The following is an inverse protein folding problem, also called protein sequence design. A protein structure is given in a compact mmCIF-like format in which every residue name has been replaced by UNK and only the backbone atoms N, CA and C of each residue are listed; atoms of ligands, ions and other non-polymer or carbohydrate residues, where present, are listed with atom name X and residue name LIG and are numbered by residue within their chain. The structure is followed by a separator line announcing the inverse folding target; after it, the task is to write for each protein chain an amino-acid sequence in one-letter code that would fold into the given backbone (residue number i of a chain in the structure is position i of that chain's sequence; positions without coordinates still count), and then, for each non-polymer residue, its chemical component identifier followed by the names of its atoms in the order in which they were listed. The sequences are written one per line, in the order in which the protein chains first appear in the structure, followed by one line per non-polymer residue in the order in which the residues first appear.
data_IF_182775785282
#
_entry.id   IF_182775785282
#
_cell.length_a   1.000
_cell.length_b   1.000
_cell.length_c   1.000
_cell.angle_alpha   90.00
_cell.angle_beta   90.00
_cell.angle_gamma   90.00
#
_symmetry.space_group_name_H-M   'P 1'
#
loop_
_entity.id
_entity.type
_entity.pdbx_description
1 polymer ?
#
# COMPACT_ATOMS: atom_id res chain seq x y z
N UNK A 1 9.04 -2.05 -4.61
CA UNK A 1 8.94 -2.86 -3.62
C UNK A 1 8.56 -2.19 -2.50
N UNK A 2 8.08 -3.12 -1.69
CA UNK A 2 6.96 -3.05 -0.71
C UNK A 2 6.94 -1.41 -0.04
N UNK A 3 6.52 -0.28 -0.32
CA UNK A 3 6.18 0.73 0.17
C UNK A 3 4.47 -0.08 0.52
N UNK A 4 4.14 -1.82 0.51
CA UNK A 4 3.24 -2.12 0.63
C UNK A 4 2.32 -1.54 2.09
N UNK A 5 3.05 -1.01 3.32
CA UNK A 5 2.99 -1.49 4.24
C UNK A 5 2.57 -0.46 5.46
N UNK A 6 2.31 0.93 4.39
CA UNK A 6 1.90 2.14 4.61
C UNK A 6 0.30 2.93 3.94
N UNK A 7 -0.39 1.65 4.02
CA UNK A 7 -1.72 2.52 3.40
C UNK A 7 -2.23 3.19 4.16
N UNK A 8 -3.15 4.03 3.93
CA UNK A 8 -4.48 5.23 4.14
C UNK A 8 -5.14 5.45 3.50
N UNK A 9 -6.34 5.51 3.76
CA UNK A 9 -7.37 5.60 2.81
C UNK A 9 -7.91 6.99 2.46
N UNK A 10 -7.94 7.32 1.23
CA UNK A 10 -7.92 8.13 0.57
C UNK A 10 -9.70 8.52 -0.25
N UNK A 11 -10.46 9.85 0.12
CA UNK A 11 -11.84 10.17 -0.78
C UNK A 11 -11.62 11.30 -1.54
N UNK A 12 -12.24 11.61 -2.73
CA UNK A 12 -12.37 12.37 -3.40
C UNK A 12 -13.07 13.48 -2.84
N UNK A 13 -12.60 15.26 -2.81
CA UNK A 13 -12.99 16.09 -2.34
C UNK A 13 -14.59 16.45 -2.73
N UNK A 14 -14.50 15.96 -4.03
CA UNK A 14 -16.03 16.36 -5.00
C UNK A 14 -16.84 15.72 -4.43
N UNK A 15 -17.00 14.34 -4.03
CA UNK A 15 -17.51 13.64 -3.58
C UNK A 15 -18.11 13.95 -1.80
N UNK A 16 -16.77 14.34 -1.31
CA UNK A 16 -17.50 14.52 0.01
C UNK A 16 -17.99 16.15 0.20
N UNK A 17 -18.15 16.76 -0.85
CA UNK A 17 -18.68 17.89 -0.95
C UNK A 17 -19.78 17.76 -1.36
N UNK A 18 -20.30 16.93 -2.55
CA UNK A 18 -21.54 16.48 -3.14
C UNK A 18 -22.52 16.05 -1.80
N UNK A 19 -22.04 14.92 -0.76
CA UNK A 19 -22.94 14.56 0.45
C UNK A 19 -23.02 15.51 1.53
N UNK A 20 -22.33 17.07 1.12
CA UNK A 20 -22.73 18.34 2.08
C UNK A 20 -21.59 18.07 3.08
N UNK A 21 -20.49 17.47 2.70
CA UNK A 21 -19.41 17.21 4.11
C UNK A 21 -18.44 18.59 3.58
N UNK A 22 -17.47 19.09 4.60
CA UNK A 22 -16.23 19.84 4.05
C UNK A 22 -15.18 19.22 4.80
N UNK A 23 -14.39 18.79 3.21
CA UNK A 23 -12.95 18.00 3.09
C UNK A 23 -11.96 18.39 4.05
N UNK A 24 -11.62 19.86 4.09
CA UNK A 24 -10.62 19.97 5.46
C UNK A 24 -10.72 19.35 6.61
N UNK A 25 -12.59 19.94 7.22
CA UNK A 25 -12.66 19.39 8.54
C UNK A 25 -12.82 17.50 8.44
N UNK A 26 -12.73 17.04 7.17
CA UNK A 26 -13.16 15.56 7.31
C UNK A 26 -11.46 14.69 7.50
N UNK A 27 -10.57 15.70 6.71
CA UNK A 27 -8.96 15.52 6.53
C UNK A 27 -8.20 15.79 8.36
N UNK A 28 -8.80 16.99 9.36
CA UNK A 28 -8.41 16.96 10.25
C UNK A 28 -9.42 16.43 11.31
N UNK A 29 -10.16 15.77 11.31
CA UNK A 29 -10.81 15.00 11.87
C UNK A 29 -10.22 13.40 12.48
N UNK A 30 -10.18 13.34 13.73
CA UNK A 30 -10.49 11.52 13.85
C UNK A 30 -11.98 11.42 13.96
N UNK A 31 -12.03 10.49 12.83
CA UNK A 31 -13.93 10.26 12.89
C UNK A 31 -14.25 9.01 13.74
N UNK A 32 -15.51 8.59 14.32
CA UNK A 32 -15.79 6.84 14.63
C UNK A 32 -16.25 6.65 13.47
N UNK A 33 -16.55 5.07 13.68
CA UNK A 33 -16.98 4.48 12.98
C UNK A 33 -18.38 4.63 12.01
N UNK A 34 -19.17 4.76 13.26
CA UNK A 34 -20.45 5.49 12.87
C UNK A 34 -20.24 6.72 11.96
N UNK A 35 -19.61 7.88 12.36
CA UNK A 35 -19.64 9.02 11.22
C UNK A 35 -19.36 8.80 10.11
N UNK A 36 -17.91 7.78 10.13
CA UNK A 36 -17.25 7.01 8.96
C UNK A 36 -18.21 6.70 7.76
N UNK A 37 -19.25 5.19 8.58
CA UNK A 37 -19.64 4.97 7.58
C UNK A 37 -21.02 5.72 7.20
N UNK A 38 -21.33 6.17 8.25
CA UNK A 38 -22.56 7.34 7.87
C UNK A 38 -22.09 8.10 6.77
N UNK A 39 -20.84 8.84 6.49
CA UNK A 39 -20.63 9.93 5.57
C UNK A 39 -20.10 8.89 4.17
N UNK A 40 -20.20 7.66 4.44
CA UNK A 40 -20.09 6.57 2.86
C UNK A 40 -21.40 6.73 2.12
N UNK A 41 -22.44 6.39 3.34
CA UNK A 41 -23.87 6.13 2.91
C UNK A 41 -24.65 7.77 2.31
N UNK A 42 -23.76 8.92 2.57
CA UNK A 42 -24.58 10.11 2.54
C UNK A 42 -23.63 10.25 1.01
N UNK A 43 -22.56 9.81 0.56
CA UNK A 43 -21.56 9.93 -0.46
C UNK A 43 -22.29 9.04 -1.70
N UNK A 44 -22.79 7.74 -0.94
CA UNK A 44 -23.34 7.43 -1.78
C UNK A 44 -24.98 7.60 -2.78
N UNK A 45 -25.76 8.42 -1.64
CA UNK A 45 -26.52 8.73 -1.72
C UNK A 45 -27.07 10.18 -2.39
N UNK A 46 -25.84 11.18 -2.48
CA UNK A 46 -25.37 12.29 -3.37
C UNK A 46 -25.37 11.86 -4.41
N UNK A 47 -24.90 10.58 -5.46
CA UNK A 47 -24.70 9.88 -6.14
C UNK A 47 -25.49 9.38 -6.93
N UNK A 48 -26.63 9.63 -7.41
CA UNK A 48 -28.10 8.57 -7.93
C UNK A 48 -27.46 7.25 -8.72
N UNK A 49 -26.15 7.91 -9.53
CA UNK A 49 -25.67 7.21 -10.67
C UNK A 49 -24.46 6.02 -9.93
N UNK A 50 -23.99 6.49 -8.53
CA UNK A 50 -22.93 5.59 -8.28
C UNK A 50 -23.35 3.92 -7.95
N UNK A 51 -22.83 2.89 -8.66
CA UNK A 51 -23.51 1.65 -8.18
C UNK A 51 -22.59 1.32 -6.08
N UNK A 52 -21.56 1.65 -6.38
CA UNK A 52 -20.76 1.76 -4.95
C UNK A 52 -19.79 3.05 -4.80
N UNK A 53 -19.04 3.31 -3.24
CA UNK A 53 -18.47 4.40 -3.26
C UNK A 53 -16.98 3.85 -2.97
N UNK A 54 -17.02 2.62 -2.37
CA UNK A 54 -15.63 2.12 -2.31
C UNK A 54 -15.00 0.69 -3.52
N UNK A 55 -13.84 0.90 -4.20
CA UNK A 55 -13.68 -0.72 -4.76
C UNK A 55 -12.18 -0.64 -4.87
N UNK A 56 -11.95 -2.06 -4.14
CA UNK A 56 -10.58 -2.27 -4.00
C UNK A 56 -10.08 -3.49 -4.69
N UNK A 57 -9.03 -3.79 -4.61
CA UNK A 57 -8.57 -5.35 -5.17
C UNK A 57 -8.95 -6.12 -3.96
N UNK A 58 -8.95 -7.20 -4.74
CA UNK A 58 -9.20 -8.57 -4.24
C UNK A 58 -8.92 -9.29 -2.91
N UNK A 59 -10.19 -9.48 -1.67
CA UNK A 59 -10.25 -9.74 -0.80
C UNK A 59 -9.59 -11.00 -0.59
N UNK A 60 -9.61 -12.06 -1.58
CA UNK A 60 -9.36 -13.60 -2.02
C UNK A 60 -8.17 -13.84 -2.58
N UNK A 61 -7.79 -12.65 -3.86
CA UNK A 61 -6.70 -13.25 -4.14
C UNK A 61 -5.53 -12.58 -3.90
N UNK A 62 -5.20 -11.13 -2.99
CA UNK A 62 -4.10 -10.53 -2.75
C UNK A 62 -3.85 -9.45 -3.57
N UNK A 63 -4.73 -9.17 -4.66
CA UNK A 63 -4.52 -8.16 -5.40
C UNK A 63 -2.95 -8.64 -6.38
N UNK A 64 -2.31 -7.78 -7.19
CA UNK A 64 -1.23 -8.35 -7.95
C UNK A 64 -0.54 -9.30 -7.43
N UNK A 65 0.20 -9.51 -6.03
CA UNK A 65 1.08 -10.20 -5.47
C UNK A 65 1.05 -11.76 -5.25
N UNK A 66 -0.49 -12.51 -5.62
CA UNK A 66 -0.80 -13.50 -5.28
C UNK A 66 -0.32 -13.82 -3.32
N UNK A 67 0.35 -12.92 -3.19
CA UNK A 67 0.29 -13.02 -1.42
C UNK A 67 -0.80 -13.21 -0.55
N UNK A 68 -1.44 -13.86 -0.06
CA UNK A 68 -2.71 -13.94 0.98
C UNK A 68 -2.42 -13.68 2.00
N UNK A 69 -1.29 -12.79 2.36
CA UNK A 69 -0.55 -12.42 3.40
C UNK A 69 -1.20 -10.74 4.12
N UNK A 70 -1.10 -10.00 2.87
CA UNK A 70 -1.32 -8.47 2.60
C UNK A 70 -2.69 -7.95 2.39
N UNK A 71 -3.63 -8.90 1.96
CA UNK A 71 -5.02 -8.19 1.15
C UNK A 71 -6.02 -7.16 1.87
N UNK A 72 -5.82 -7.92 3.24
CA UNK A 72 -7.20 -7.03 3.97
C UNK A 72 -6.53 -6.34 5.15
N UNK A 73 -5.35 -6.14 5.66
CA UNK A 73 -4.84 -4.93 6.55
C UNK A 73 -3.94 -3.57 5.34
N UNK A 74 -3.97 -3.76 4.33
CA UNK A 74 -3.86 -2.78 3.32
C UNK A 74 -4.73 -2.33 2.65
N UNK A 75 -5.73 -2.91 2.43
CA UNK A 75 -6.57 -2.37 0.95
C UNK A 75 -7.62 -1.99 1.70
N UNK A 76 -8.41 -1.90 3.13
CA UNK A 76 -9.43 -1.28 3.44
C UNK A 76 -9.05 -1.11 5.33
N UNK A 77 -8.46 -0.50 5.41
CA UNK A 77 -7.37 -0.15 6.81
C UNK A 77 -8.77 0.10 7.97
N UNK A 78 -9.68 1.22 7.21
CA UNK A 78 -11.14 1.30 8.20
C UNK A 78 -11.61 0.43 8.73
N UNK A 79 -11.41 -0.90 8.21
CA UNK A 79 -12.22 -1.91 8.56
C UNK A 79 -11.63 -2.93 9.45
N UNK A 80 -10.65 -3.08 9.58
CA UNK A 80 -9.35 -4.03 9.72
C UNK A 80 -8.55 -3.35 10.57
N UNK A 81 -8.84 -2.33 11.28
CA UNK A 81 -7.63 -1.17 11.85
C UNK A 81 -6.82 -2.26 13.37
N UNK A 82 -8.34 -2.90 14.12
CA UNK A 82 -7.87 -3.68 14.88
C UNK A 82 -7.88 -5.40 14.77
N UNK A 83 -7.76 -5.44 13.32
CA UNK A 83 -7.85 -6.98 13.79
C UNK A 83 -6.68 -7.78 12.73
N UNK A 84 -6.29 -8.85 12.81
CA UNK A 84 -5.22 -8.77 12.44
C UNK A 84 -6.05 -10.30 11.43
N UNK A 85 -5.67 -10.55 10.34
CA UNK A 85 -5.40 -11.67 9.15
C UNK A 85 -4.77 -12.59 9.46
N UNK A 86 -3.59 -12.22 10.12
CA UNK A 86 -2.44 -13.38 10.19
C UNK A 86 -2.58 -13.59 11.50
N UNK A 87 -1.19 -14.48 12.10
CA UNK A 87 -0.63 -14.20 13.57
C UNK A 87 0.28 -13.34 14.08
N UNK A 88 -0.17 -12.83 15.34
CA UNK A 88 0.44 -11.60 15.81
C UNK A 88 0.96 -11.48 17.13
N UNK A 89 1.94 -10.48 17.32
CA UNK A 89 2.51 -10.34 18.58
C UNK A 89 1.26 -9.16 19.53
N UNK A 90 0.69 -10.24 21.05
CA UNK A 90 -0.42 -9.20 21.67
C UNK A 90 0.86 -8.52 22.63
N UNK A 91 0.86 -7.30 22.77
CA UNK A 91 1.95 -6.50 22.93
C UNK A 91 1.03 -6.39 25.06
N UNK A 92 0.13 -6.99 25.20
CA UNK A 92 -0.62 -6.72 26.75
C UNK A 92 -0.69 -8.13 27.03
N UNK A 93 -0.72 -8.91 26.29
CA UNK A 93 -0.78 -10.81 26.91
C UNK A 93 1.08 -11.15 26.46
N UNK A 94 1.29 -10.14 26.32
CA UNK A 94 3.16 -10.36 25.87
C UNK A 94 3.48 -12.33 24.97
N UNK A 95 2.09 -12.25 24.27
CA UNK A 95 2.48 -13.51 23.49
C UNK A 95 2.19 -13.44 22.02
N UNK A 96 2.08 -14.67 21.25
CA UNK A 96 1.85 -14.72 19.73
C UNK A 96 0.52 -15.15 20.01
N UNK A 97 -0.35 -15.21 18.90
CA UNK A 97 -1.66 -14.94 18.63
C UNK A 97 -2.50 -15.53 17.63
N UNK A 98 -3.06 -16.53 17.09
CA UNK A 98 -4.03 -16.58 16.03
C UNK A 98 -5.19 -15.16 15.75
N UNK A 99 -4.64 -14.22 15.07
CA UNK A 99 -5.51 -12.80 15.22
C UNK A 99 -6.71 -13.37 14.25
N UNK A 100 -6.67 -13.82 13.39
CA UNK A 100 -7.88 -14.50 12.41
C UNK A 100 -9.13 -15.50 13.20
N UNK A 101 -8.99 -16.03 13.99
CA UNK A 101 -9.78 -16.36 15.55
C UNK A 101 -10.34 -15.47 16.63
N UNK A 102 -9.74 -14.12 16.27
CA UNK A 102 -10.27 -13.05 17.51
C UNK A 102 -11.94 -12.42 16.94
N UNK A 103 -12.22 -11.84 17.94
CA UNK A 103 -13.46 -11.45 17.71
C UNK A 103 -13.48 -9.78 16.80
N UNK A 104 -12.54 -9.19 16.69
CA UNK A 104 -11.98 -8.18 16.05
C UNK A 104 -11.37 -8.43 14.47
N UNK A 105 -11.89 -9.47 14.38
CA UNK A 105 -11.68 -9.97 12.94
C UNK A 105 -13.02 -10.48 12.51
N UNK A 106 -14.00 -10.98 13.20
CA UNK A 106 -15.28 -11.56 13.10
C UNK A 106 -15.99 -9.99 13.11
N UNK A 107 -15.65 -9.14 14.05
CA UNK A 107 -16.11 -7.39 13.86
C UNK A 107 -15.81 -6.91 12.37
N UNK A 108 -14.87 -7.08 11.87
CA UNK A 108 -14.47 -6.82 10.77
C UNK A 108 -15.08 -7.05 9.37
N UNK A 109 -15.21 -8.52 9.26
CA UNK A 109 -15.85 -9.03 8.55
C UNK A 109 -17.30 -8.80 8.18
N UNK A 110 -18.11 -8.90 9.50
CA UNK A 110 -19.25 -8.02 9.78
C UNK A 110 -19.25 -6.63 9.16
N UNK A 111 -18.52 -5.95 9.19
CA UNK A 111 -18.37 -4.64 8.65
C UNK A 111 -18.37 -4.57 7.19
N UNK A 112 -17.40 -5.67 7.07
CA UNK A 112 -17.33 -5.86 4.89
C UNK A 112 -18.66 -5.99 4.54
N UNK A 113 -19.38 -7.57 5.51
CA UNK A 113 -19.89 -7.57 4.59
C UNK A 113 -20.93 -7.11 4.53
N UNK A 114 -21.49 -5.99 5.64
CA UNK A 114 -22.89 -4.95 6.01
C UNK A 114 -22.51 -3.94 4.79
N UNK A 115 -21.20 -3.55 4.14
CA UNK A 115 -21.16 -2.62 3.24
C UNK A 115 -21.00 -2.74 1.85
N UNK A 116 -21.12 -4.52 1.84
CA UNK A 116 -21.30 -5.17 0.65
C UNK A 116 -22.84 -4.98 0.31
N UNK A 117 -23.60 -5.44 1.40
CA UNK A 117 -24.85 -5.49 1.40
C UNK A 117 -25.73 -4.20 0.98
N UNK A 118 -24.95 -3.02 2.02
CA UNK A 118 -26.06 -1.79 1.51
C UNK A 118 -25.30 -1.26 0.19
N UNK A 119 -23.96 -1.67 -0.57
CA UNK A 119 -23.67 -1.13 -1.75
C UNK A 119 -22.74 -0.37 -1.83
N UNK A 120 -22.49 -0.09 -0.42
CA UNK A 120 -20.90 0.82 -0.15
C UNK A 120 -19.85 0.29 -0.83
N UNK A 121 -19.45 -0.85 -0.57
CA UNK A 121 -18.21 -1.44 -1.44
C UNK A 121 -18.66 -2.37 -2.80
N UNK A 122 -17.85 -1.88 -3.36
CA UNK A 122 -17.62 -2.76 -4.70
C UNK A 122 -17.70 -4.63 -4.61
N UNK A 123 -18.74 -5.38 -4.85
CA UNK A 123 -18.76 -6.52 -4.57
C UNK A 123 -17.91 -7.44 -5.62
N UNK A 124 -17.19 -6.97 -6.52
CA UNK A 124 -16.54 -7.08 -7.86
C UNK A 124 -14.96 -6.92 -6.96
N UNK A 125 -14.75 -6.24 -5.58
CA UNK A 125 -14.25 -5.84 -5.27
C UNK A 125 -12.78 -7.17 -4.91
N UNK A 126 -14.07 -8.65 -4.54
CA UNK A 126 -13.04 -9.76 -4.01
C UNK A 126 -12.44 -10.49 -5.15
N UNK A 127 -12.72 -9.96 -5.99
CA UNK A 127 -11.53 -10.81 -7.64
C UNK A 127 -10.81 -10.10 -7.94
N UNK A 128 -11.57 -8.78 -8.38
CA UNK A 128 -10.94 -7.76 -9.06
C UNK A 128 -9.04 -7.57 -8.81
N UNK A 129 -8.34 -7.35 -9.77
CA UNK A 129 -7.44 -6.92 -9.82
C UNK A 129 -6.85 -5.59 -9.16
N UNK A 130 -5.57 -4.76 -8.83
CA UNK A 130 -5.23 -3.73 -8.55
C UNK A 130 -5.51 -2.53 -9.75
N UNK A 131 -5.02 -3.07 -10.97
CA UNK A 131 -5.30 -2.56 -12.14
C UNK A 131 -7.03 -2.04 -12.32
N UNK A 132 -7.49 -2.87 -11.81
CA UNK A 132 -9.20 -2.57 -12.07
C UNK A 132 -9.60 -1.87 -11.36
N UNK A 133 -9.44 -2.18 -9.55
CA UNK A 133 -9.91 -0.99 -8.69
C UNK A 133 -9.01 0.58 -8.55
N UNK A 134 -7.95 0.48 -9.87
CA UNK A 134 -7.63 1.77 -9.85
C UNK A 134 -8.42 1.90 -11.00
N UNK A 135 -8.36 1.47 -12.12
CA UNK A 135 -9.31 2.05 -12.90
C UNK A 135 -10.39 2.43 -12.73
N UNK A 136 -11.34 2.17 -11.84
CA UNK A 136 -12.53 2.22 -11.21
C UNK A 136 -12.16 3.98 -11.03
N UNK A 137 -11.23 3.96 -9.69
CA UNK A 137 -10.86 4.98 -8.99
C UNK A 137 -10.88 6.35 -10.29
N UNK A 138 -9.97 6.33 -11.17
CA UNK A 138 -9.87 7.32 -12.48
C UNK A 138 -11.00 7.03 -13.43
N UNK A 139 -12.40 5.96 -13.18
CA UNK A 139 -13.19 6.31 -13.97
C UNK A 139 -13.42 8.08 -14.24
N UNK A 140 -14.24 8.54 -15.81
CA UNK A 140 -15.57 9.19 -15.45
C UNK A 140 -16.62 9.11 -15.78
N UNK A 141 -17.29 7.88 -15.46
CA UNK A 141 -18.58 7.53 -15.30
C UNK A 141 -18.86 7.44 -14.05
N UNK A 142 -19.61 7.74 -13.61
CA UNK A 142 -19.94 7.63 -12.09
C UNK A 142 -20.43 6.13 -12.08
N UNK A 143 -21.30 5.57 -12.70
CA UNK A 143 -21.81 4.00 -12.58
C UNK A 143 -21.00 3.21 -12.59
N UNK A 144 -19.65 3.74 -13.00
CA UNK A 144 -17.78 2.49 -13.07
C UNK A 144 -17.30 3.00 -11.49
N UNK A 145 -16.97 4.66 -11.54
CA UNK A 145 -16.28 5.05 -10.35
C UNK A 145 -16.39 4.91 -9.24
N UNK A 146 -15.27 4.64 -8.41
CA UNK A 146 -14.94 4.84 -6.74
C UNK A 146 -14.75 6.25 -6.41
N UNK A 147 -15.13 6.43 -4.69
CA UNK A 147 -14.81 7.72 -4.65
C UNK A 147 -14.13 7.27 -3.27
N UNK A 148 -13.92 6.67 -2.83
CA UNK A 148 -12.78 6.16 -1.70
C UNK A 148 -12.11 5.31 -1.97
N UNK A 149 -10.93 5.40 -1.94
CA UNK A 149 -9.49 4.35 -2.30
C UNK A 149 -8.48 4.04 -1.68
N UNK A 150 -7.83 2.85 -0.99
CA UNK A 150 -6.93 2.50 -0.06
C UNK A 150 -6.01 2.18 -1.01
N UNK A 151 -4.84 3.41 -0.71
CA UNK A 151 -3.67 3.28 -1.39
C UNK A 151 -2.12 3.80 -0.49
N UNK A 152 -1.25 3.59 -0.81
CA UNK A 152 0.44 3.51 -0.62
C UNK A 152 0.35 5.47 0.27
N UNK A 153 0.72 5.93 1.17
CA UNK A 153 1.18 7.15 2.21
C UNK A 153 2.61 8.02 0.86
N UNK A 154 2.22 8.96 0.74
CA UNK A 154 3.78 9.44 0.71
C UNK A 154 3.94 10.12 -1.08
N UNK A 155 4.83 9.35 -1.50
CA UNK A 155 5.06 9.56 -3.22
C UNK A 155 3.71 8.72 -4.01
N UNK A 156 3.20 8.30 -3.27
CA UNK A 156 2.10 7.55 -4.05
C UNK A 156 0.09 7.99 -4.09
N UNK A 157 0.16 9.12 -2.80
CA UNK A 157 -0.42 9.81 -2.77
C UNK A 157 -0.81 10.63 -4.00
N UNK A 158 0.48 11.49 -4.29
CA UNK A 158 0.98 12.37 -5.18
C UNK A 158 0.68 11.96 -6.93
N UNK A 159 0.78 10.37 -7.05
CA UNK A 159 0.15 9.40 -8.04
C UNK A 159 -1.77 9.36 -8.42
N UNK A 160 -1.83 8.91 -7.07
CA UNK A 160 -3.12 8.89 -7.30
C UNK A 160 -3.75 9.76 -7.73
N UNK A 161 -3.44 11.25 -6.93
CA UNK A 161 -4.43 12.80 -7.29
C UNK A 161 -3.96 12.84 -8.51
N UNK A 162 -2.51 12.42 -9.51
CA UNK A 162 -2.57 12.71 -10.50
C UNK A 162 -2.94 11.86 -11.48
N UNK A 163 -3.82 10.54 -10.54
CA UNK A 163 -4.22 10.02 -12.18
C UNK A 163 -5.49 9.86 -11.97
N UNK A 164 -6.17 10.98 -11.45
CA UNK A 164 -8.14 10.73 -11.38
C UNK A 164 -8.04 11.90 -13.01
N UNK A 165 -9.50 11.23 -13.19
CA UNK A 165 -9.99 11.89 -14.82
C UNK A 165 -10.39 13.27 -14.24
N UNK A 166 -10.92 13.78 -13.35
CA UNK A 166 -10.66 15.27 -13.26
C UNK A 166 -9.65 15.49 -12.33
N UNK A 167 -9.15 16.35 -12.94
CA UNK A 167 -7.37 17.03 -12.18
C UNK A 167 -7.73 18.22 -11.42
N UNK A 168 -9.29 18.92 -11.37
CA UNK A 168 -9.23 19.83 -10.59
C UNK A 168 -9.85 19.21 -9.32
N UNK A 169 -10.47 18.38 -9.36
CA UNK A 169 -10.57 17.39 -7.68
C UNK A 169 -9.59 16.81 -6.92
N UNK A 170 -9.34 17.08 -5.79
CA UNK A 170 -8.89 16.39 -4.56
C UNK A 170 -8.54 15.24 -3.90
N UNK A 171 -7.82 14.83 -3.12
CA UNK A 171 -7.51 13.67 -2.67
C UNK A 171 -7.29 14.12 -1.51
N UNK A 172 -8.05 13.86 -0.40
CA UNK A 172 -8.50 13.72 0.98
C UNK A 172 -8.24 12.38 1.84
N UNK A 173 -6.71 12.41 2.40
CA UNK A 173 -6.49 11.33 3.09
C UNK A 173 -7.21 11.59 4.48
N UNK A 174 -7.71 10.49 5.44
CA UNK A 174 -8.57 10.33 6.57
C UNK A 174 -7.18 9.88 7.13
N UNK A 175 -7.75 10.14 8.73
CA UNK A 175 -7.13 9.47 9.61
C UNK A 175 -8.10 8.14 10.27
N UNK A 176 -6.80 7.39 11.05
CA UNK A 176 -7.64 5.88 11.55
C UNK A 176 -8.43 6.24 12.40
N UNK A 177 -9.93 5.45 12.20
CA UNK A 177 -11.05 5.32 12.72
C UNK A 177 -10.72 5.28 14.41
N UNK A 178 -11.32 6.26 14.87
CA UNK A 178 -10.96 6.45 16.67
C UNK A 178 -10.88 4.64 16.86
N UNK A 179 -12.16 4.20 17.17
CA UNK A 179 -12.45 2.79 17.80
C UNK A 179 -11.94 1.77 17.69
N UNK A 180 -11.13 2.14 16.03
CA UNK A 180 -10.34 1.05 15.54
C UNK A 180 -8.88 0.99 15.69
N UNK A 181 -8.36 2.17 16.09
CA UNK A 181 -6.86 2.00 16.41
C UNK A 181 -5.88 2.63 15.58
N UNK A 182 -4.87 2.33 14.99
CA UNK A 182 -3.81 2.94 14.28
C UNK A 182 -3.65 2.41 12.93
N UNK A 183 -3.13 3.12 11.87
CA UNK A 183 -2.95 2.80 11.24
C UNK A 183 -1.76 1.48 11.11
N UNK A 184 -1.19 0.24 10.38
CA UNK A 184 -0.26 -0.05 10.77
C UNK A 184 1.02 0.00 9.64
N UNK A 185 2.25 -0.10 10.25
CA UNK A 185 3.53 0.10 9.67
C UNK A 185 4.15 -1.22 10.04
N UNK A 186 4.84 -1.79 8.54
CA UNK A 186 6.08 -2.84 8.88
C UNK A 186 7.50 -2.51 8.72
N UNK A 187 7.99 -3.21 9.35
CA UNK A 187 9.37 -2.72 9.22
C UNK A 187 9.89 -2.88 7.69
N UNK A 188 11.02 -1.95 7.18
CA UNK A 188 10.96 -1.87 5.73
C UNK A 188 11.49 -3.00 5.32
N UNK A 189 11.92 -3.21 4.20
CA UNK A 189 12.65 -4.13 3.52
C UNK A 189 14.23 -3.84 4.03
N UNK A 190 15.19 -4.85 4.36
CA UNK A 190 16.44 -4.61 4.14
C UNK A 190 17.21 -5.58 3.49
N UNK A 191 18.81 -5.18 3.43
CA UNK A 191 19.47 -6.42 2.71
C UNK A 191 19.91 -7.03 3.94
N UNK A 192 19.97 -8.05 3.70
CA UNK A 192 20.90 -9.15 4.58
C UNK A 192 21.79 -10.01 3.68
N UNK A 193 23.22 -10.16 4.55
CA UNK A 193 24.28 -10.71 4.24
C UNK A 193 24.06 -12.21 4.70
N UNK A 194 24.25 -13.38 3.85
CA UNK A 194 23.84 -14.82 3.82
C UNK A 194 25.16 -15.45 5.09
N UNK A 195 24.56 -15.65 5.91
CA UNK A 195 25.30 -16.31 7.13
C UNK A 195 26.64 -17.05 5.62
N UNK A 196 26.34 -17.99 4.79
CA UNK A 196 27.84 -18.66 3.97
C UNK A 196 28.14 -17.65 3.39
N UNK A 197 27.99 -16.27 3.03
CA UNK A 197 28.78 -15.00 2.73
C UNK A 197 29.67 -14.45 4.22
N UNK A 198 29.49 -14.52 5.29
CA UNK A 198 29.86 -14.87 6.41
C UNK A 198 30.97 -15.32 6.89
N UNK A 199 30.58 -16.97 6.94
CA UNK A 199 32.07 -17.91 6.72
C UNK A 199 32.82 -17.96 6.13
N UNK A 200 32.99 -17.43 4.46
CA UNK A 200 33.74 -17.42 3.53
C UNK A 200 34.22 -16.19 3.46
N UNK A 201 34.01 -15.52 4.97
CA UNK A 201 34.87 -14.16 4.88
C UNK A 201 34.86 -13.12 4.12
N UNK A 202 33.71 -13.22 3.41
CA UNK A 202 33.09 -12.39 2.14
C UNK A 202 32.29 -11.01 3.01
N UNK A 203 31.97 -11.15 4.09
CA UNK A 203 30.78 -10.42 4.60
C UNK A 203 31.41 -8.84 4.66
N UNK A 204 32.29 -8.13 4.98
CA UNK A 204 33.00 -7.06 5.44
C UNK A 204 32.93 -6.18 4.63
N UNK A 205 33.50 -7.20 2.65
CA UNK A 205 33.63 -6.91 1.74
C UNK A 205 32.17 -6.50 1.04
N UNK A 206 31.19 -7.40 1.11
CA UNK A 206 29.55 -7.23 0.50
C UNK A 206 29.30 -5.49 1.30
N UNK A 207 29.23 -5.82 2.62
CA UNK A 207 28.81 -4.78 3.39
C UNK A 207 29.66 -3.21 2.73
N UNK A 208 30.69 -3.35 2.90
CA UNK A 208 31.40 -1.98 2.62
C UNK A 208 31.63 -1.54 1.12
N UNK A 209 31.75 -2.63 0.18
CA UNK A 209 31.66 -2.08 -1.26
C UNK A 209 30.34 -2.48 -1.61
N UNK A 210 29.24 -2.90 -1.32
CA UNK A 210 28.51 -2.85 -2.45
C UNK A 210 27.03 -2.56 -1.16
N UNK A 211 26.78 -2.68 0.04
CA UNK A 211 25.78 -2.03 0.43
C UNK A 211 26.18 -0.85 1.43
N UNK A 212 26.86 -0.35 1.96
CA UNK A 212 27.15 0.83 2.23
C UNK A 212 27.20 2.17 1.01
N UNK A 213 27.79 1.44 0.08
CA UNK A 213 28.30 2.54 -1.10
C UNK A 213 27.16 2.79 -1.78
N UNK A 214 25.70 1.66 -1.69
CA UNK A 214 25.11 1.81 -2.01
C UNK A 214 23.53 2.41 -1.55
N UNK A 215 24.10 2.32 -0.65
CA UNK A 215 23.20 3.34 0.85
C UNK A 215 23.56 4.55 1.14
N UNK A 216 24.28 5.20 0.56
CA UNK A 216 25.03 6.29 1.57
C UNK A 216 24.52 7.57 0.84
N UNK A 217 23.04 7.27 0.03
CA UNK A 217 22.69 8.79 -0.67
C UNK A 217 23.57 9.84 -1.49
N UNK A 218 24.89 9.36 -1.52
CA UNK A 218 25.90 10.17 -2.83
C UNK A 218 25.84 9.50 -3.74
N UNK A 219 26.68 10.17 -4.44
CA UNK A 219 26.89 10.33 -5.77
C UNK A 219 26.71 8.56 -6.48
N UNK A 220 27.57 7.59 -5.61
CA UNK A 220 27.45 6.46 -6.18
C UNK A 220 25.98 5.99 -6.04
N UNK A 221 24.95 6.51 -5.66
CA UNK A 221 23.77 5.71 -5.00
C UNK A 221 22.71 6.96 -6.57
N UNK A 222 23.48 7.69 -6.87
CA UNK A 222 22.59 8.22 -7.73
C UNK A 222 22.68 8.25 -8.89
N UNK A 223 24.23 8.09 -8.96
CA UNK A 223 24.61 6.96 -10.39
C UNK A 223 23.88 5.87 -11.00
N UNK A 224 23.85 4.64 -9.83
CA UNK A 224 23.12 3.52 -10.01
C UNK A 224 21.55 3.90 -10.06
N UNK A 225 20.54 4.82 -10.04
CA UNK A 225 19.66 5.13 -9.92
C UNK A 225 19.23 6.19 -11.63
N UNK A 226 20.05 6.80 -11.71
CA UNK A 226 19.24 8.24 -12.62
C UNK A 226 21.38 7.54 -13.72
N UNK A 227 22.08 7.00 -13.82
CA UNK A 227 23.29 6.92 -14.70
C UNK A 227 24.20 8.45 -13.96
N UNK A 228 25.06 8.57 -14.90
CA UNK A 228 26.20 9.46 -14.82
C UNK A 228 25.38 11.04 -15.32
N UNK A 229 25.49 11.78 -14.70
CA UNK A 229 25.43 13.42 -15.17
C UNK A 229 25.82 13.66 -15.97
N UNK A 230 25.43 14.53 -16.75
CA UNK A 230 26.17 15.22 -17.87
C UNK A 230 25.92 13.74 -19.26
N UNK A 231 25.84 13.16 -18.93
CA UNK A 231 25.42 11.66 -20.06
C UNK A 231 23.93 11.17 -20.04
N UNK A 232 23.02 11.07 -19.07
CA UNK A 232 22.13 10.37 -18.87
C UNK A 232 20.92 11.42 -18.25
N UNK A 233 21.47 12.24 -17.38
CA UNK A 233 20.62 13.48 -16.46
C UNK A 233 21.69 14.58 -16.36
N UNK A 234 20.74 15.66 -16.23
CA UNK A 234 21.66 17.01 -15.94
C UNK A 234 20.75 17.58 -14.95
N UNK A 235 21.64 19.05 -14.50
CA UNK A 235 20.48 20.17 -13.74
C UNK A 235 20.43 21.13 -14.22
N UNK A 236 21.70 21.39 -15.72
CA UNK A 236 21.77 22.68 -16.52
C UNK A 236 20.24 23.27 -16.95
N UNK A 237 19.90 24.07 -17.23
CA UNK A 237 19.34 25.30 -18.16
C UNK A 237 19.49 24.26 -19.39
N UNK A 238 18.28 23.69 -19.99
CA UNK A 238 18.65 23.56 -21.27
C UNK A 238 17.38 23.32 -22.19
N UNK A 239 17.26 22.51 -23.49
CA UNK A 239 15.98 21.96 -23.99
C UNK A 239 16.19 20.84 -24.39
N UNK A 240 15.20 20.05 -24.04
CA UNK A 240 15.65 18.38 -24.12
C UNK A 240 14.53 18.30 -25.66
N UNK A 241 15.01 18.32 -26.80
CA UNK A 241 14.11 17.81 -27.81
C UNK A 241 14.12 16.36 -28.22
N UNK A 242 12.35 16.41 -28.20
CA UNK A 242 12.86 14.78 -28.79
C UNK A 242 11.89 14.93 -29.93
N UNK A 243 12.05 13.96 -30.99
CA UNK A 243 11.89 13.46 -32.21
C UNK A 243 10.73 12.54 -32.52
N UNK A 244 10.02 12.57 -33.32
CA UNK A 244 8.97 11.30 -33.40
C UNK A 244 9.42 10.52 -34.53
N UNK A 245 8.74 9.41 -34.89
CA UNK A 245 9.36 8.14 -35.49
C UNK A 245 9.31 8.51 -37.02
N UNK A 246 9.02 10.02 -37.42
CA UNK A 246 9.74 10.81 -38.61
C UNK A 246 10.77 11.22 -38.59
N UNK A 247 11.36 11.97 -37.53
CA UNK A 247 12.41 12.88 -37.23
C UNK A 247 11.96 13.70 -37.29
N UNK A 248 10.89 14.46 -37.32
CA UNK A 248 10.19 15.43 -36.77
C UNK A 248 10.21 15.93 -35.15
N UNK A 249 10.43 17.24 -34.58
CA UNK A 249 10.10 17.69 -33.56
C UNK A 249 8.76 17.64 -33.16
N UNK A 250 9.09 16.27 -31.36
CA UNK A 250 7.80 16.57 -31.21
C UNK A 250 7.63 17.49 -30.21
N UNK A 251 6.54 18.51 -30.43
CA UNK A 251 6.78 19.59 -29.21
C UNK A 251 6.50 19.45 -28.16
N UNK A 252 5.14 18.19 -28.36
CA UNK A 252 4.34 17.84 -26.37
C UNK A 252 5.55 17.30 -25.69
N UNK A 253 6.66 16.86 -26.43
CA UNK A 253 7.42 15.64 -25.21
C UNK A 253 9.17 16.77 -25.70
N UNK A 254 9.35 17.87 -26.20
CA UNK A 254 9.95 18.58 -26.25
C UNK A 254 9.86 19.35 -24.57
N UNK A 255 10.82 19.86 -24.26
CA UNK A 255 10.56 20.52 -22.68
C UNK A 255 11.93 21.32 -22.17
N UNK A 256 12.05 22.49 -21.76
CA UNK A 256 12.86 23.32 -21.93
C UNK A 256 12.84 23.19 -20.06
N UNK A 257 14.38 22.71 -19.50
CA UNK A 257 14.73 23.02 -18.11
C UNK A 257 15.12 24.06 -17.66
N UNK A 258 15.21 25.01 -16.28
CA UNK A 258 15.81 25.79 -15.75
C UNK A 258 17.45 25.17 -15.15
N UNK A 259 17.81 26.51 -14.91
CA UNK A 259 18.98 25.51 -13.61
C UNK A 259 18.53 25.03 -12.57
N UNK A 260 19.64 23.98 -12.42
CA UNK A 260 18.86 23.33 -11.24
C UNK A 260 17.90 22.22 -10.90
N UNK A 261 17.02 22.12 -12.08
CA UNK A 261 16.33 21.33 -12.46
C UNK A 261 16.20 19.56 -13.04
N UNK A 262 16.34 19.01 -12.45
CA UNK A 262 16.99 17.74 -12.57
C UNK A 262 16.05 17.16 -13.96
N UNK A 263 16.82 16.66 -15.11
CA UNK A 263 15.74 16.21 -16.18
C UNK A 263 16.78 15.08 -16.61
N UNK A 264 16.10 14.22 -17.42
CA UNK A 264 16.83 13.11 -18.36
C UNK A 264 17.43 13.77 -19.87
N UNK A 265 18.98 13.24 -20.15
CA UNK A 265 19.22 13.73 -21.31
C UNK A 265 19.07 12.73 -22.28
N UNK A 266 18.02 11.83 -21.87
CA UNK A 266 17.96 10.65 -22.99
C UNK A 266 16.37 10.15 -22.87
N UNK A 267 15.71 9.60 -24.31
CA UNK A 267 14.55 9.37 -23.55
C UNK A 267 14.04 8.56 -22.86
N UNK A 268 12.70 8.44 -22.64
CA UNK A 268 12.11 7.33 -21.72
C UNK A 268 12.60 6.24 -22.11
N UNK A 269 12.69 5.16 -23.42
CA UNK A 269 12.62 4.21 -23.85
C UNK A 269 14.28 4.11 -23.96
N UNK A 270 15.12 5.06 -23.82
CA UNK A 270 17.00 4.86 -23.26
C UNK A 270 17.02 4.58 -22.45
N UNK A 271 16.40 5.34 -20.90
CA UNK A 271 16.28 5.99 -19.71
C UNK A 271 15.44 4.48 -19.18
N UNK A 272 14.90 3.75 -19.94
CA UNK A 272 14.13 2.79 -19.44
C UNK A 272 15.36 1.00 -19.67
N UNK A 273 16.04 1.25 -20.70
CA UNK A 273 17.22 0.58 -20.82
C UNK A 273 18.41 0.73 -19.87
N UNK A 274 18.45 1.56 -19.53
CA UNK A 274 19.92 2.64 -18.91
C UNK A 274 19.34 1.63 -17.22
N UNK A 275 18.40 2.02 -17.19
CA UNK A 275 17.23 1.61 -15.71
C UNK A 275 16.69 0.32 -15.72
N UNK A 276 17.79 -0.88 -16.68
CA UNK A 276 17.40 -1.95 -16.43
C UNK A 276 17.11 -2.66 -15.16
N UNK A 277 16.29 -3.61 -15.13
CA UNK A 277 15.60 -4.66 -14.19
C UNK A 277 16.90 -4.83 -13.16
N UNK A 278 17.95 -4.86 -13.46
CA UNK A 278 19.39 -5.02 -12.59
C UNK A 278 19.28 -3.60 -11.41
N UNK A 279 18.22 -2.49 -11.25
CA UNK A 279 18.46 -1.41 -10.89
C UNK A 279 18.07 -1.72 -8.98
N UNK A 280 18.74 -1.36 -8.36
CA UNK A 280 17.99 -1.40 -6.70
C UNK A 280 16.95 -0.51 -7.17
N UNK A 281 16.10 -1.22 -6.47
CA UNK A 281 14.37 -0.75 -6.29
C UNK A 281 14.82 0.57 -5.61
N UNK A 282 13.91 1.64 -6.21
CA UNK A 282 14.23 2.38 -5.59
C UNK A 282 13.41 2.79 -4.05
N UNK A 283 12.99 1.69 -3.75
CA UNK A 283 12.28 1.41 -2.24
C UNK A 283 13.04 1.20 -1.28
N UNK A 284 14.24 0.57 -1.71
CA UNK A 284 16.01 0.54 -0.97
C UNK A 284 16.77 1.92 -1.08
N UNK A 285 16.12 2.66 -1.76
CA UNK A 285 17.13 3.94 -1.86
C UNK A 285 16.07 4.95 -1.04
N UNK A 286 15.14 4.53 -0.90
CA UNK A 286 13.96 5.71 -0.49
C UNK A 286 14.41 5.38 1.37
N UNK A 287 15.08 4.31 1.41
CA UNK A 287 15.74 4.54 2.99
C UNK A 287 16.87 5.65 2.99
N UNK A 288 17.04 6.33 2.12
CA UNK A 288 18.48 7.12 1.93
C UNK A 288 18.19 8.12 1.12
N UNK A 289 17.22 8.34 0.25
CA UNK A 289 16.62 9.22 -0.16
C UNK A 289 15.06 9.79 -0.12
N UNK A 290 14.68 9.64 0.62
CA UNK A 290 13.26 9.78 1.16
C UNK A 290 12.35 10.67 0.30
N UNK A 291 11.59 11.01 0.22
CA UNK A 291 11.36 11.91 -1.19
C UNK A 291 11.29 12.84 -1.09
N UNK A 292 12.45 13.47 -0.48
CA UNK A 292 12.80 15.28 -0.37
C UNK A 292 13.86 15.17 -1.16
N UNK A 293 14.71 14.10 -1.48
CA UNK A 293 15.88 14.04 -2.14
C UNK A 293 15.83 13.67 -3.58
N UNK A 294 14.93 13.07 -3.79
CA UNK A 294 14.87 12.41 -5.29
C UNK A 294 15.53 14.29 -6.34
N UNK A 295 16.45 13.69 -7.03
CA UNK A 295 16.85 14.78 -7.50
C UNK A 295 16.24 15.48 -9.27
N UNK A 296 14.98 14.13 -9.15
CA UNK A 296 14.16 15.15 -10.02
C UNK A 296 12.49 15.80 -9.25
N UNK A 297 12.97 15.92 -7.99
CA UNK A 297 12.28 16.38 -7.23
C UNK A 297 12.65 17.72 -6.05
N UNK A 298 13.29 18.74 -6.78
CA UNK A 298 13.90 19.72 -5.97
C UNK A 298 12.91 20.31 -4.80
N UNK A 299 11.55 20.28 -5.39
CA UNK A 299 10.48 20.76 -4.67
C UNK A 299 9.45 19.85 -4.52
N UNK A 300 9.47 19.37 -3.62
CA UNK A 300 8.73 18.09 -2.94
C UNK A 300 7.24 18.76 -2.89
N UNK A 301 6.13 17.89 -3.16
CA UNK A 301 4.80 18.24 -3.74
C UNK A 301 4.29 18.59 -2.00
N UNK A 302 3.16 19.20 -1.73
CA UNK A 302 2.89 19.46 -0.26
C UNK A 302 2.22 18.32 0.10
N UNK A 303 1.51 17.48 -0.95
CA UNK A 303 0.73 16.69 -0.94
C UNK A 303 0.96 15.51 0.05
N UNK A 304 2.82 15.32 -0.81
CA UNK A 304 3.54 14.28 -0.40
C UNK A 304 4.02 14.58 1.19
N UNK A 305 4.52 15.80 1.69
CA UNK A 305 5.27 15.70 3.06
C UNK A 305 3.84 15.64 3.96
N UNK A 306 2.93 16.44 3.69
CA UNK A 306 1.52 16.21 4.65
C UNK A 306 0.75 15.11 4.96
N UNK A 307 0.99 14.16 3.53
CA UNK A 307 0.53 12.58 3.53
C UNK A 307 1.38 11.84 4.33
N UNK A 308 2.79 11.94 4.40
CA UNK A 308 3.49 11.31 5.30
C UNK A 308 3.99 11.93 6.78
N UNK A 309 3.63 13.18 6.90
CA UNK A 309 3.44 13.16 8.61
C UNK A 309 1.72 12.93 9.25
N UNK A 310 0.89 12.80 8.20
CA UNK A 310 -0.07 12.42 8.67
C UNK A 310 -0.34 10.78 9.23
N UNK A 311 0.74 10.17 8.34
CA UNK A 311 0.44 8.52 8.77
C UNK A 311 1.63 8.27 9.32
N UNK A 312 2.69 9.22 9.41
CA UNK A 312 3.54 8.91 10.59
C UNK A 312 2.86 9.13 12.01
N UNK A 313 2.38 10.20 12.01
CA UNK A 313 1.78 10.51 13.27
C UNK A 313 0.34 9.58 13.92
N UNK A 314 -0.04 9.01 12.80
CA UNK A 314 -1.08 8.12 13.32
C UNK A 314 -0.79 6.51 12.58
N UNK A 315 0.13 6.08 12.86
CA UNK A 315 0.94 4.51 12.23
C UNK A 315 1.79 4.27 13.60
N UNK A 316 1.91 3.12 14.02
CA UNK A 316 2.71 1.57 14.63
C UNK A 316 2.77 0.81 14.17
N UNK A 317 4.36 0.56 14.33
CA UNK A 317 5.06 -0.57 13.46
C UNK A 317 4.52 -1.72 13.91
N UNK A 318 4.22 -3.08 13.38
CA UNK A 318 3.67 -3.81 14.11
C UNK A 318 5.20 -4.84 14.44
N UNK A 319 4.81 -5.80 15.74
CA UNK A 319 6.34 -6.61 15.71
C UNK A 319 5.59 -7.37 14.70
N UNK A 320 7.48 -7.67 14.09
CA UNK A 320 7.79 -8.83 13.17
C UNK A 320 7.04 -10.42 13.63
N UNK A 321 6.68 -11.09 12.95
CA UNK A 321 6.58 -12.39 12.87
C UNK A 321 8.01 -13.28 12.82
N UNK A 322 8.39 -14.38 13.32
CA UNK A 322 9.53 -14.70 13.52
C UNK A 322 9.07 -16.00 12.52
N UNK A 323 10.05 -16.20 11.38
CA UNK A 323 10.19 -17.49 10.48
C UNK A 323 10.57 -18.80 10.70
N UNK A 324 9.28 -19.24 11.58
CA UNK A 324 9.51 -20.42 12.11
C UNK A 324 9.11 -21.72 11.03
N UNK A 325 9.90 -22.85 11.07
CA UNK A 325 9.62 -23.99 10.26
C UNK A 325 8.80 -24.35 9.87
N UNK A 326 7.81 -24.31 11.32
CA UNK A 326 6.15 -24.94 11.33
C UNK A 326 5.41 -23.86 11.07
N UNK A 327 5.98 -22.25 11.01
CA UNK A 327 4.91 -21.49 9.91
C UNK A 327 4.99 -21.24 9.06
N UNK A 328 6.63 -22.00 8.12
CA UNK A 328 6.83 -21.96 6.63
C UNK A 328 5.63 -22.94 6.14
N UNK A 329 5.69 -24.13 7.00
CA UNK A 329 5.27 -25.54 6.33
C UNK A 329 3.67 -25.93 6.26
N UNK A 330 3.06 -24.34 7.38
CA UNK A 330 1.73 -24.65 7.46
C UNK A 330 1.08 -23.33 6.74
N UNK A 331 1.42 -21.99 6.33
CA UNK A 331 1.17 -20.90 6.37
C UNK A 331 0.01 -20.45 4.83
N UNK A 332 0.39 -21.68 4.06
CA UNK A 332 -0.40 -21.45 2.73
C UNK A 332 -1.59 -22.16 3.01
N UNK A 333 -1.71 -23.37 3.47
CA UNK A 333 -2.98 -23.80 4.05
C UNK A 333 -4.01 -23.02 4.66
N UNK A 334 -3.23 -22.71 5.71
CA UNK A 334 -4.10 -21.83 6.67
C UNK A 334 -4.81 -20.56 6.28
N UNK A 335 -3.84 -20.03 5.14
CA UNK A 335 -3.89 -18.88 4.39
C UNK A 335 -5.49 -18.69 3.39
N UNK A 336 -5.32 -19.96 2.83
CA UNK A 336 -6.41 -20.52 1.78
C UNK A 336 -7.50 -20.43 2.54
N UNK A 337 -7.24 -21.23 3.44
CA UNK A 337 -8.93 -21.49 4.26
C UNK A 337 -9.44 -20.26 5.08
N UNK A 338 -8.55 -19.10 5.63
CA UNK A 338 -8.26 -18.03 5.91
C UNK A 338 -9.61 -17.11 4.64
N UNK A 339 -9.21 -17.42 3.23
CA UNK A 339 -9.89 -16.60 2.45
C UNK A 339 -11.01 -17.14 2.40
N UNK A 340 -11.03 -18.60 2.06
CA UNK A 340 -12.29 -19.00 2.17
C UNK A 340 -13.28 -18.55 3.32
N UNK A 341 -13.23 -18.17 4.29
CA UNK A 341 -14.20 -17.96 5.33
C UNK A 341 -14.38 -16.30 4.93
N UNK A 342 -13.17 -15.80 4.76
CA UNK A 342 -13.45 -14.49 4.48
C UNK A 342 -14.51 -14.21 3.13
N UNK A 343 -14.29 -14.97 2.05
CA UNK A 343 -15.24 -15.08 0.98
C UNK A 343 -16.81 -15.75 1.14
N UNK A 344 -17.04 -16.50 2.05
CA UNK A 344 -18.25 -17.16 2.87
C UNK A 344 -19.06 -16.24 3.62
N UNK A 345 -18.52 -15.45 4.48
CA UNK A 345 -18.99 -14.75 5.24
C UNK A 345 -19.11 -13.06 4.74
N UNK A 346 -18.47 -12.49 3.78
CA UNK A 346 -18.43 -11.31 2.99
C UNK A 346 -19.76 -11.22 2.15
N UNK A 347 -20.09 -12.35 1.47
CA UNK A 347 -21.15 -12.78 0.28
C UNK A 347 -21.96 -13.05 1.28
N UNK A 348 -22.35 -13.31 2.33
CA UNK A 348 -23.45 -14.08 2.94
C UNK A 348 -23.47 -15.53 2.35
N UNK A 349 -22.84 -16.61 2.50
CA UNK A 349 -22.66 -17.54 1.93
C UNK A 349 -23.10 -18.62 3.12
N UNK A 350 -21.97 -18.10 4.40
CA UNK A 350 -22.22 -18.87 5.24
C UNK A 350 -22.44 -17.60 6.53
N UNK A 351 -22.87 -17.70 7.74
CA UNK A 351 -22.60 -16.66 8.54
C UNK A 351 -20.96 -17.14 9.53
N UNK A 352 -20.53 -16.46 10.13
CA UNK A 352 -19.23 -16.21 10.22
C UNK A 352 -18.61 -17.78 11.25
N UNK A 353 -19.88 -17.91 12.10
CA UNK A 353 -19.41 -19.02 13.15
C UNK A 353 -19.78 -20.50 13.01
N UNK A 354 -20.40 -20.43 11.15
CA UNK A 354 -20.51 -21.38 10.92
C UNK A 354 -18.95 -21.76 9.83
N UNK A 355 -19.01 -20.68 9.81
CA UNK A 355 -17.36 -20.70 8.51
C UNK A 355 -16.26 -20.67 9.32
N UNK A 356 -16.15 -20.19 10.76
CA UNK A 356 -15.04 -20.58 11.87
C UNK A 356 -15.30 -22.22 12.06
N UNK A 357 -16.12 -22.60 12.42
CA UNK A 357 -16.02 -24.14 12.59
C UNK A 357 -15.80 -24.84 11.57
N UNK A 358 -16.08 -24.63 10.38
CA UNK A 358 -15.26 -25.64 9.35
C UNK A 358 -13.81 -25.10 9.48
N UNK A 359 -13.23 -23.97 9.51
CA UNK A 359 -12.12 -23.37 9.53
C UNK A 359 -11.21 -23.71 10.71
N UNK A 360 -11.56 -24.14 12.00
CA UNK A 360 -10.99 -24.98 12.92
C UNK A 360 -10.79 -26.36 12.69
N UNK A 361 -11.85 -27.02 12.69
CA UNK A 361 -11.69 -28.65 12.23
C UNK A 361 -11.08 -28.45 11.25
N UNK A 362 -10.38 -28.08 9.89
CA UNK A 362 -9.55 -28.10 8.75
C UNK A 362 -8.08 -27.33 9.21
N UNK A 363 -8.27 -26.26 9.67
CA UNK A 363 -6.78 -25.66 9.73
C UNK A 363 -6.55 -25.71 11.54
N UNK A 364 -7.35 -25.86 12.62
CA UNK A 364 -7.30 -25.46 13.72
C UNK A 364 -5.93 -25.81 14.31
N UNK A 365 -5.67 -26.94 14.07
CA UNK A 365 -4.44 -28.35 15.05
C UNK A 365 -3.34 -26.83 14.37
N UNK A 366 -2.92 -27.30 13.27
CA UNK A 366 -1.90 -26.10 12.42
C UNK A 366 -1.83 -24.76 12.93
N UNK A 367 -3.01 -24.10 12.97
CA UNK A 367 -2.79 -22.65 13.81
C UNK A 367 -1.93 -22.93 15.40
N UNK A 368 -3.02 -23.97 15.94
CA UNK A 368 -2.41 -24.07 17.41
C UNK A 368 -0.61 -24.30 17.12
N UNK A 369 -0.27 -25.21 16.61
CA UNK A 369 1.42 -25.51 16.67
C UNK A 369 2.05 -24.13 15.81
N UNK A 370 1.48 -23.34 14.88
CA UNK A 370 2.03 -22.64 14.81
C UNK A 370 2.35 -21.33 15.93
N UNK A 371 0.90 -20.78 16.56
CA UNK A 371 1.19 -20.28 17.72
C UNK A 371 2.35 -20.42 19.33
N UNK A 372 2.02 -22.13 19.09
CA UNK A 372 2.90 -23.09 19.96
C UNK A 372 4.70 -22.56 19.48
N UNK A 373 4.98 -22.51 18.30
CA UNK A 373 6.43 -22.19 17.81
C UNK A 373 6.49 -21.40 17.59
N UNK A 374 5.86 -20.10 17.59
CA UNK A 374 6.12 -18.72 17.57
C UNK A 374 6.14 -17.90 19.53
N UNK A 375 5.73 -18.89 20.17
CA UNK A 375 5.97 -18.31 21.45
C UNK A 375 7.01 -19.36 22.00
N UNK A 376 7.83 -19.97 21.54
CA UNK A 376 8.74 -20.87 22.16
C UNK A 376 9.83 -20.12 21.56
N UNK A 377 9.71 -19.00 20.57
CA UNK A 377 10.80 -18.27 20.07
C UNK A 377 11.14 -17.42 21.36
N UNK A 378 10.33 -16.73 22.23
CA UNK A 378 10.36 -15.87 23.30
C UNK A 378 10.73 -15.72 24.37
N UNK A 379 10.99 -17.75 24.36
CA UNK A 379 12.16 -18.19 25.61
C UNK A 379 13.79 -18.28 25.41
N UNK A 380 13.91 -17.98 24.44
CA UNK A 380 15.35 -17.79 23.91
C UNK A 380 15.84 -16.22 23.75
#
# INVERSE_FOLDING_TARGET
MCIRDRCCTYIKSSALTAAGYNPEEVASKTLTYDEYYKMLKDMKAASANQNFVISCSGFIAGGNSGTPEAPYTNYLPEFYQNANFTFYYDEAAKEYKDGFAQQDMKDALTRLKTAVDDGILDKASQNQTTSDARNKWNAKDASTASSVFTYWAGTWAYTLQNSMADKTDKIIAIKPIKELGTYKERLATAWCITYKAYENGKAEGIFKYFIDTMLDGGDIQIAWQYGAKGTHWDDKAETVTVYNSKGEVDEKKTKTYEEGVFHFLTTPEDNTKLMSKNHIDKSLAIATFGDNTDPGNKSVDPLITENYAMFNANSKLETPLWNTEVLSNNISDINTKRLEVVSQVVLGEKTYDEAMADYKKQVGAKCDAVVESLNETLKK
#
